data_IF_689048422867
#
_entry.id   IF_689048422867
#
_cell.length_a   1.000
_cell.length_b   1.000
_cell.length_c   1.000
_cell.angle_alpha   90.00
_cell.angle_beta   90.00
_cell.angle_gamma   90.00
#
_symmetry.space_group_name_H-M   'P 1'
#
loop_
_entity.id
_entity.type
_entity.pdbx_description
1 polymer ?
#
# COMPACT_ATOMS: atom_id res chain seq x y z
N UNK A 1 12.90 -1.18 9.45
CA UNK A 1 11.79 -1.86 9.76
C UNK A 1 11.91 -2.12 10.85
N UNK A 2 10.43 -2.23 11.33
CA UNK A 2 10.88 -3.07 12.61
C UNK A 2 9.56 -4.26 12.67
N UNK A 3 9.61 -5.24 13.81
CA UNK A 3 8.05 -6.09 13.96
C UNK A 3 8.06 -5.85 15.25
N UNK A 4 6.80 -6.02 15.77
CA UNK A 4 6.08 -6.13 17.42
C UNK A 4 5.29 -7.15 17.38
N UNK A 5 5.62 -8.13 18.29
CA UNK A 5 4.17 -8.96 18.64
C UNK A 5 2.99 -8.23 19.94
N UNK A 6 2.22 -8.10 19.17
CA UNK A 6 1.32 -7.69 19.99
C UNK A 6 0.49 -8.82 20.59
N UNK A 7 0.18 -9.82 20.52
CA UNK A 7 0.26 -11.11 20.97
C UNK A 7 0.82 -12.34 20.04
N UNK A 8 0.44 -13.66 21.24
CA UNK A 8 1.48 -14.81 20.20
C UNK A 8 1.07 -15.22 18.50
N UNK A 9 -0.13 -14.50 18.60
CA UNK A 9 -0.60 -14.63 17.13
C UNK A 9 -0.65 -13.95 16.18
N UNK A 10 0.11 -12.50 16.90
CA UNK A 10 -0.86 -10.86 16.27
C UNK A 10 0.36 -10.34 16.20
N UNK A 11 0.91 -10.08 15.12
CA UNK A 11 2.13 -9.16 14.81
C UNK A 11 2.08 -8.07 13.89
N UNK A 12 2.61 -6.95 14.14
CA UNK A 12 2.29 -5.68 13.73
C UNK A 12 3.94 -5.41 13.07
N UNK A 13 4.28 -5.37 11.41
CA UNK A 13 5.41 -5.35 10.95
C UNK A 13 5.22 -3.80 10.10
N UNK A 14 6.26 -3.77 9.88
CA UNK A 14 6.71 -2.03 9.09
C UNK A 14 7.95 -2.12 8.52
N UNK A 15 8.43 -2.21 7.31
CA UNK A 15 9.12 -2.08 6.37
C UNK A 15 9.86 -3.59 6.50
N UNK A 16 9.41 -4.29 6.73
CA UNK A 16 9.33 -5.72 6.85
C UNK A 16 9.58 -6.85 6.11
N UNK A 17 10.43 -8.04 5.83
CA UNK A 17 10.36 -9.55 4.89
C UNK A 17 9.89 -10.15 5.85
N UNK A 18 8.84 -11.08 5.60
CA UNK A 18 8.72 -12.36 6.28
C UNK A 18 8.82 -13.67 5.43
N UNK A 19 9.88 -14.30 5.82
CA UNK A 19 9.77 -15.91 5.54
C UNK A 19 8.78 -16.89 5.57
N UNK A 20 8.22 -17.44 4.17
CA UNK A 20 7.84 -18.31 5.05
C UNK A 20 8.21 -19.80 3.69
N UNK A 21 8.35 -20.73 3.89
CA UNK A 21 9.18 -21.53 3.25
C UNK A 21 10.02 -21.02 2.00
N UNK A 22 9.77 -20.97 0.53
CA UNK A 22 9.87 -20.34 -0.47
C UNK A 22 9.08 -19.03 -0.90
N UNK A 23 8.58 -18.56 0.39
CA UNK A 23 7.98 -16.98 -0.25
C UNK A 23 8.46 -16.31 1.01
N UNK A 24 8.80 -15.26 -0.06
CA UNK A 24 9.22 -13.57 0.53
C UNK A 24 7.70 -12.76 0.72
N UNK A 25 7.32 -12.52 1.87
CA UNK A 25 6.22 -11.61 2.19
C UNK A 25 6.66 -9.99 2.44
N UNK A 26 6.49 -9.09 1.59
CA UNK A 26 7.60 -7.91 1.49
C UNK A 26 6.38 -6.62 2.51
N UNK A 27 6.42 -6.81 3.52
CA UNK A 27 5.59 -5.33 4.00
C UNK A 27 5.51 -4.12 4.47
N UNK A 28 5.22 -3.28 3.54
CA UNK A 28 5.03 -1.68 3.93
C UNK A 28 4.19 -1.29 4.16
N UNK A 29 3.71 0.45 4.78
CA UNK A 29 2.74 1.29 4.26
C UNK A 29 2.80 1.36 2.79
N UNK A 30 3.96 1.82 2.29
CA UNK A 30 4.44 2.42 1.39
C UNK A 30 4.15 3.96 1.32
N UNK A 31 2.77 4.40 1.96
CA UNK A 31 2.37 5.42 1.57
C UNK A 31 2.79 6.07 0.29
N UNK A 32 2.21 7.11 -0.10
CA UNK A 32 2.28 7.40 -1.44
C UNK A 32 2.87 9.05 -1.93
N UNK A 33 3.07 9.67 -2.99
CA UNK A 33 3.47 11.09 -3.02
C UNK A 33 2.51 12.15 -3.42
N UNK A 34 2.44 13.29 -2.68
CA UNK A 34 0.94 14.20 -2.90
C UNK A 34 2.60 15.11 -3.54
N UNK A 35 2.12 15.58 -4.92
CA UNK A 35 1.96 16.44 -5.34
C UNK A 35 1.85 18.25 -4.86
N UNK A 36 3.06 18.63 -5.40
CA UNK A 36 3.40 19.97 -4.68
C UNK A 36 2.49 21.05 -4.45
N UNK A 37 2.02 20.83 -5.08
CA UNK A 37 0.68 21.99 -6.19
C UNK A 37 -0.76 21.57 -5.71
N UNK A 38 -0.68 20.19 -5.12
CA UNK A 38 -1.69 19.56 -4.25
C UNK A 38 -2.01 19.64 -3.17
N UNK A 39 -0.43 19.56 -2.47
CA UNK A 39 -0.30 19.50 -0.75
C UNK A 39 -0.91 20.58 0.11
N UNK A 40 -1.17 21.78 -0.56
CA UNK A 40 -2.14 22.40 0.43
C UNK A 40 -3.17 21.88 0.60
N UNK A 41 -4.38 21.44 -0.26
CA UNK A 41 -5.56 21.52 -0.67
C UNK A 41 -5.77 19.60 0.56
N UNK A 42 -4.95 18.83 -0.24
CA UNK A 42 -4.76 17.66 0.56
C UNK A 42 -4.80 17.71 2.14
N UNK A 43 -3.68 18.56 2.88
CA UNK A 43 -3.27 18.69 4.15
C UNK A 43 -4.84 19.30 4.69
N UNK A 44 -5.26 20.02 3.86
CA UNK A 44 -6.95 20.46 4.63
C UNK A 44 -8.07 19.17 4.46
N UNK A 45 -8.00 18.37 3.91
CA UNK A 45 -8.92 17.72 3.56
C UNK A 45 -8.53 15.77 4.11
N UNK A 46 -7.57 15.34 4.27
CA UNK A 46 -7.08 14.62 4.67
C UNK A 46 -7.20 14.34 6.34
N UNK A 47 -7.04 13.48 6.97
CA UNK A 47 -7.87 13.59 8.52
C UNK A 47 -6.20 13.40 9.12
N UNK A 48 -5.22 12.60 8.00
CA UNK A 48 -4.43 11.93 8.62
C UNK A 48 -2.81 13.17 9.46
N UNK A 49 -3.21 14.13 8.39
CA UNK A 49 -2.94 16.02 9.31
C UNK A 49 -3.00 16.60 10.12
N UNK A 50 -4.35 16.43 10.78
CA UNK A 50 -4.61 16.46 11.84
C UNK A 50 -4.67 15.29 13.22
N UNK A 51 -4.21 14.59 12.86
CA UNK A 51 -4.31 13.24 13.91
C UNK A 51 -3.08 12.54 14.05
N UNK A 52 -2.21 12.29 12.83
CA UNK A 52 -0.81 11.67 13.10
C UNK A 52 0.13 12.55 13.57
N UNK A 53 0.87 12.44 14.68
CA UNK A 53 1.91 13.16 15.33
C UNK A 53 3.01 12.34 14.59
N UNK A 54 3.95 13.53 14.66
CA UNK A 54 5.33 12.89 13.84
C UNK A 54 6.69 13.80 14.28
N UNK A 55 7.57 12.71 14.85
CA UNK A 55 8.83 13.87 15.42
C UNK A 55 7.91 14.48 16.48
N UNK A 56 6.77 14.50 17.22
CA UNK A 56 6.34 15.77 18.34
C UNK A 56 5.87 16.65 17.79
N UNK A 57 5.11 16.80 16.28
CA UNK A 57 4.60 17.96 16.10
C UNK A 57 3.44 17.27 14.85
N UNK A 58 2.60 17.97 14.11
CA UNK A 58 1.25 17.10 13.34
C UNK A 58 2.74 16.48 11.78
N UNK A 59 1.83 15.97 11.10
CA UNK A 59 2.56 15.24 10.61
C UNK A 59 2.05 16.08 8.78
N UNK A 60 3.29 16.59 8.15
CA UNK A 60 2.94 16.96 7.20
C UNK A 60 3.17 16.50 5.68
N UNK A 61 2.58 17.44 4.64
CA UNK A 61 3.00 16.52 3.62
C UNK A 61 4.51 16.38 2.96
N UNK A 62 5.54 17.28 3.68
CA UNK A 62 7.12 16.43 3.42
C UNK A 62 7.29 15.42 3.93
N UNK A 63 6.61 15.29 5.23
CA UNK A 63 7.30 13.90 6.42
C UNK A 63 6.40 12.99 5.46
N UNK A 64 5.21 12.96 5.32
CA UNK A 64 4.14 12.01 4.04
C UNK A 64 5.38 11.36 3.00
N UNK A 65 5.69 12.34 2.58
CA UNK A 65 6.28 11.86 0.97
C UNK A 65 7.89 11.71 1.07
N UNK A 66 8.76 12.07 2.57
CA UNK A 66 9.81 11.00 2.98
C UNK A 66 9.58 9.78 3.30
N UNK A 67 8.47 9.78 3.99
CA UNK A 67 7.90 8.31 4.67
C UNK A 67 7.58 7.38 3.17
N UNK A 68 7.06 7.73 2.21
CA UNK A 68 7.53 7.31 1.16
C UNK A 68 8.34 6.95 0.58
N UNK A 69 8.89 7.64 0.32
CA UNK A 69 10.85 7.33 -0.43
C UNK A 69 10.99 6.35 0.56
N UNK A 70 11.27 6.58 1.97
CA UNK A 70 11.61 5.22 2.80
C UNK A 70 11.10 3.43 2.42
N UNK A 71 10.07 4.16 2.23
CA UNK A 71 8.87 2.85 2.13
C UNK A 71 9.35 2.00 0.71
N UNK A 72 8.94 2.60 -0.30
CA UNK A 72 9.40 2.78 -1.97
C UNK A 72 10.96 1.97 -1.62
N UNK A 73 12.06 2.95 -1.19
CA UNK A 73 13.27 2.34 -1.38
C UNK A 73 13.39 1.04 -0.61
N UNK A 74 12.78 0.65 0.64
CA UNK A 74 12.86 -0.21 1.13
C UNK A 74 12.37 -1.78 0.30
N UNK A 75 11.53 -1.65 0.00
CA UNK A 75 10.70 -2.52 -1.53
C UNK A 75 11.15 -2.91 -2.10
N UNK A 76 11.72 -1.78 -2.94
CA UNK A 76 12.58 -2.29 -4.38
C UNK A 76 13.95 -3.06 -3.48
N UNK A 77 14.71 -2.67 -2.93
CA UNK A 77 15.82 -3.53 -1.98
C UNK A 77 15.56 -4.49 -1.55
N UNK A 78 13.94 -4.92 -1.10
CA UNK A 78 13.66 -6.65 -0.30
C UNK A 78 13.75 -7.00 -1.78
N UNK A 79 12.73 -6.44 -2.67
CA UNK A 79 12.23 -7.53 -3.82
C UNK A 79 13.88 -7.70 -5.22
N UNK A 80 14.86 -6.47 -5.23
CA UNK A 80 15.90 -7.31 -5.42
C UNK A 80 16.87 -8.15 -4.92
N UNK A 81 17.07 -8.08 -3.68
CA UNK A 81 17.57 -8.57 -2.31
C UNK A 81 17.05 -10.34 -2.56
N UNK A 82 15.99 -10.76 -2.39
CA UNK A 82 15.20 -11.93 -2.53
C UNK A 82 15.11 -12.78 -3.44
N UNK A 83 15.92 -14.02 -2.90
CA UNK A 83 16.26 -15.13 -3.79
C UNK A 83 14.99 -16.15 -3.66
N UNK A 84 13.60 -15.73 -2.84
CA UNK A 84 12.39 -16.81 -2.65
C UNK A 84 12.42 -16.69 -3.89
N UNK A 85 11.20 -18.32 -4.13
CA UNK A 85 10.77 -18.51 -5.58
C UNK A 85 9.58 -17.90 -6.07
N UNK A 86 9.04 -17.18 -4.74
CA UNK A 86 7.66 -16.12 -4.83
C UNK A 86 8.18 -15.06 -3.96
N UNK A 87 7.83 -14.00 -4.36
CA UNK A 87 7.76 -12.53 -3.80
C UNK A 87 6.15 -11.78 -3.99
N UNK A 88 5.53 -11.52 -2.66
CA UNK A 88 4.17 -10.95 -2.12
C UNK A 88 4.72 -9.65 -1.66
N UNK A 89 4.31 -8.47 -2.20
CA UNK A 89 4.30 -7.44 -1.71
C UNK A 89 3.21 -7.16 -1.39
N UNK A 90 3.23 -6.30 0.09
CA UNK A 90 1.92 -6.08 0.64
C UNK A 90 1.96 -4.47 1.17
N UNK A 91 1.25 -3.87 0.56
CA UNK A 91 1.07 -2.49 1.08
C UNK A 91 -0.25 -1.69 1.47
N UNK A 92 -0.23 -0.71 2.45
CA UNK A 92 -1.63 -0.13 3.03
C UNK A 92 -1.92 0.94 1.57
N UNK A 93 -1.06 2.12 0.90
CA UNK A 93 -1.10 2.43 -0.24
C UNK A 93 -1.37 2.07 -1.38
N UNK A 94 -1.95 2.60 -2.23
CA UNK A 94 -2.36 1.87 -3.57
C UNK A 94 -1.43 2.36 -4.48
N UNK A 95 -0.35 1.31 -5.37
CA UNK A 95 0.93 1.08 -6.21
C UNK A 95 0.64 1.28 -7.53
N UNK A 96 -1.29 1.81 -8.11
CA UNK A 96 -1.07 2.74 -9.41
C UNK A 96 -2.32 3.21 -9.80
N UNK A 97 -2.06 4.40 -10.55
CA UNK A 97 -3.60 4.65 -11.09
C UNK A 97 -4.56 3.72 -11.63
N UNK A 98 -3.96 2.96 -12.32
CA UNK A 98 -4.68 1.68 -12.73
C UNK A 98 -5.86 0.78 -11.97
N UNK A 99 -5.55 1.17 -10.05
CA UNK A 99 -6.70 0.65 -9.92
C UNK A 99 -6.97 1.67 -8.74
N UNK A 100 -7.06 2.85 -9.37
CA UNK A 100 -8.16 4.06 -8.90
C UNK A 100 -9.56 4.06 -8.84
N UNK A 101 -10.42 4.35 -7.82
CA UNK A 101 -11.56 4.04 -7.38
C UNK A 101 -11.87 5.51 -8.71
N UNK A 102 -13.08 4.69 -9.60
CA UNK A 102 -13.49 5.93 -10.57
C UNK A 102 -14.41 7.16 -10.20
N UNK A 103 -14.95 7.12 -9.12
CA UNK A 103 -15.94 7.89 -8.07
C UNK A 103 -14.82 8.83 -7.71
N UNK A 104 -13.70 8.82 -7.73
CA UNK A 104 -12.86 9.93 -7.28
C UNK A 104 -11.35 10.13 -8.15
N UNK A 105 -11.76 9.70 -9.67
CA UNK A 105 -10.94 9.73 -10.72
C UNK A 105 -10.20 11.63 -10.53
N UNK A 106 -10.87 12.53 -10.37
CA UNK A 106 -10.71 13.76 -10.65
C UNK A 106 -10.73 14.58 -9.12
N UNK A 107 -10.04 13.48 -7.74
CA UNK A 107 -9.61 14.40 -6.73
C UNK A 107 -8.58 14.77 -6.93
N UNK A 108 -8.60 16.18 -6.21
CA UNK A 108 -7.04 16.30 -6.13
C UNK A 108 -6.23 15.84 -4.33
N UNK A 109 -6.80 15.20 -4.15
CA UNK A 109 -6.31 14.75 -2.57
C UNK A 109 -5.42 12.83 -3.66
N UNK A 110 -5.96 12.45 -4.58
CA UNK A 110 -5.71 11.41 -4.70
C UNK A 110 -3.92 10.83 -4.61
N UNK A 111 -3.31 11.95 -4.79
CA UNK A 111 -2.21 11.94 -4.19
C UNK A 111 -1.58 11.50 -2.96
N UNK A 112 -2.66 11.23 -2.00
CA UNK A 112 -2.33 10.60 -0.97
C UNK A 112 -3.01 9.26 -0.19
N UNK A 113 -3.10 8.94 -1.47
CA UNK A 113 -4.08 7.59 -1.78
C UNK A 113 -3.41 6.58 -2.52
N UNK A 114 -2.88 7.07 -3.34
CA UNK A 114 -2.10 6.47 -4.73
C UNK A 114 -0.66 7.28 -5.18
N UNK A 115 0.14 6.20 -5.25
CA UNK A 115 1.55 6.03 -6.26
C UNK A 115 1.62 5.35 -7.49
N UNK A 116 1.91 5.80 -8.42
CA UNK A 116 1.97 5.26 -9.70
C UNK A 116 4.12 4.90 -9.16
N UNK A 117 3.44 3.12 -9.65
CA UNK A 117 4.85 2.25 -9.81
C UNK A 117 4.04 1.55 -10.60
N UNK A 118 3.72 1.87 -11.72
CA UNK A 118 3.64 0.76 -12.69
C UNK A 118 4.60 0.44 -13.65
N UNK A 119 5.52 0.97 -13.82
CA UNK A 119 6.68 0.38 -14.44
C UNK A 119 7.54 -0.15 -13.32
N UNK A 120 7.64 0.39 -12.14
CA UNK A 120 8.52 -0.98 -11.17
C UNK A 120 8.09 -2.04 -11.17
N UNK A 121 6.68 -2.31 -11.02
CA UNK A 121 5.54 -3.35 -11.06
C UNK A 121 6.22 -4.26 -12.35
N UNK A 122 6.44 -3.91 -13.86
CA UNK A 122 5.56 -4.84 -14.77
C UNK A 122 7.31 -4.94 -14.92
N UNK A 123 8.71 -4.65 -14.63
CA UNK A 123 9.94 -4.67 -14.50
C UNK A 123 10.53 -5.89 -13.16
N UNK A 124 9.43 -6.00 -12.37
CA UNK A 124 10.11 -6.57 -11.25
C UNK A 124 9.61 -7.95 -11.34
N UNK A 125 10.20 -9.08 -10.16
CA UNK A 125 10.17 -9.95 -10.41
C UNK A 125 8.64 -10.23 -9.17
N UNK A 126 7.93 -9.72 -8.97
CA UNK A 126 6.67 -9.81 -8.44
C UNK A 126 5.52 -10.37 -8.53
N UNK A 127 4.89 -11.67 -8.21
CA UNK A 127 4.16 -12.46 -8.26
C UNK A 127 2.57 -11.82 -7.79
N UNK A 128 2.54 -11.23 -6.79
CA UNK A 128 1.73 -10.48 -6.10
C UNK A 128 1.43 -9.37 -5.36
N UNK A 129 0.98 -8.21 -5.73
CA UNK A 129 1.01 -7.18 -5.14
C UNK A 129 -0.15 -6.71 -4.04
N UNK A 130 -0.18 -6.91 -2.84
CA UNK A 130 -1.94 -6.69 -2.17
C UNK A 130 -1.69 -5.50 -1.51
N UNK A 131 -3.06 -4.33 -1.61
CA UNK A 131 -3.06 -3.16 -1.47
C UNK A 131 -4.62 -3.05 -0.67
N UNK A 132 -4.55 -1.53 -0.14
CA UNK A 132 -5.81 -1.42 0.72
C UNK A 132 -5.78 0.26 0.39
N UNK A 133 -6.44 0.77 1.55
CA UNK A 133 -6.38 2.21 1.72
C UNK A 133 -7.28 2.68 1.07
N UNK A 134 -7.91 2.52 -0.34
CA UNK A 134 -9.12 3.15 -1.24
C UNK A 134 -10.10 2.44 -0.87
N UNK A 135 -10.49 1.88 -0.03
CA UNK A 135 -11.91 0.89 0.06
C UNK A 135 -12.29 0.57 -0.99
N UNK A 136 -12.03 0.17 -2.22
CA UNK A 136 -12.62 0.14 -3.26
C UNK A 136 -11.94 -1.13 -4.08
N UNK A 137 -12.92 -2.37 -4.34
CA UNK A 137 -11.97 -3.61 -4.71
C UNK A 137 -11.84 -3.63 -5.94
N UNK A 138 -10.61 -3.90 -6.80
CA UNK A 138 -10.26 -4.67 -7.97
C UNK A 138 -8.86 -5.27 -8.08
N UNK A 139 -9.41 -6.13 -8.76
CA UNK A 139 -7.56 -6.87 -9.17
C UNK A 139 -7.64 -6.58 -10.27
N UNK A 140 -6.18 -6.62 -10.85
CA UNK A 140 -5.63 -5.92 -12.16
C UNK A 140 -4.06 -6.81 -12.38
N UNK A 141 -3.59 -7.00 -13.23
CA UNK A 141 -2.58 -7.82 -13.90
C UNK A 141 -1.59 -6.53 -14.29
N UNK A 142 -0.53 -6.75 -13.77
CA UNK A 142 0.56 -5.38 -14.20
C UNK A 142 1.53 -6.64 -14.80
N UNK A 143 1.98 -6.08 -16.01
CA UNK A 143 3.24 -7.58 -16.70
C UNK A 143 2.73 -8.66 -15.72
N UNK A 144 3.25 -9.47 -15.35
CA UNK A 144 2.88 -10.88 -14.96
C UNK A 144 2.36 -11.05 -13.64
N UNK A 145 2.51 -9.39 -12.70
CA UNK A 145 2.41 -9.41 -11.21
C UNK A 145 0.32 -9.22 -11.16
N UNK A 146 -0.11 -10.18 -10.03
CA UNK A 146 -1.67 -10.36 -9.55
C UNK A 146 -1.28 -8.72 -8.70
N UNK A 147 -1.71 -7.89 -8.94
CA UNK A 147 -2.32 -6.86 -8.20
C UNK A 147 -3.69 -6.86 -7.70
N UNK A 148 -4.07 -7.27 -6.04
CA UNK A 148 -5.32 -8.03 -5.43
C UNK A 148 -5.22 -6.68 -4.49
N UNK A 149 -7.03 -6.47 -4.51
CA UNK A 149 -7.65 -5.81 -3.02
C UNK A 149 -9.03 -6.99 -2.64
N UNK A 150 -8.87 -6.47 -0.98
CA UNK A 150 -10.14 -7.30 -0.63
C UNK A 150 -10.40 -6.00 0.89
N UNK A 151 -10.95 -5.11 0.58
CA UNK A 151 -10.96 -4.45 1.54
C UNK A 151 -12.43 -4.23 1.89
N UNK A 152 -13.04 -4.50 3.16
CA UNK A 152 -14.17 -3.48 4.11
C UNK A 152 -14.62 -2.46 4.02
N UNK A 153 -13.63 -1.76 3.92
CA UNK A 153 -13.98 -0.12 3.95
C UNK A 153 -14.54 -0.03 5.51
N UNK A 154 -16.03 1.17 5.04
CA UNK A 154 -16.70 1.44 5.85
C UNK A 154 -18.16 0.90 5.71
N UNK A 155 -18.65 0.33 6.60
CA UNK A 155 -19.45 -0.17 6.37
C UNK A 155 -20.92 0.70 6.77
N UNK A 156 -20.64 1.75 7.55
CA UNK A 156 -22.32 2.45 7.23
C UNK A 156 -21.92 3.25 6.31
N UNK A 157 -20.98 3.51 5.02
CA UNK A 157 -20.88 4.38 3.81
C UNK A 157 -21.08 2.99 3.12
N UNK A 158 -21.85 1.81 3.37
CA UNK A 158 -21.81 0.92 2.03
C UNK A 158 -20.76 0.54 0.98
N UNK A 159 -19.49 1.13 1.67
CA UNK A 159 -17.99 0.54 1.08
C UNK A 159 -18.18 -1.37 0.89
N UNK A 160 -18.45 -2.20 2.00
CA UNK A 160 -18.04 -3.36 2.84
C UNK A 160 -19.44 -4.00 0.86
N UNK A 161 -19.59 -3.95 0.17
CA UNK A 161 -20.63 -4.20 -0.81
C UNK A 161 -20.16 -5.40 -1.98
N UNK A 162 -18.33 -5.01 -1.93
CA UNK A 162 -17.82 -5.57 -3.04
C UNK A 162 -16.72 -6.54 -1.94
N UNK A 163 -16.22 -6.37 -0.68
CA UNK A 163 -15.78 -7.39 0.26
C UNK A 163 -16.03 -9.32 0.25
N UNK A 164 -15.20 -9.37 0.16
CA UNK A 164 -15.18 -11.19 0.18
C UNK A 164 -14.55 -12.19 1.29
N UNK A 165 -15.44 -12.71 2.34
CA UNK A 165 -14.90 -12.78 3.23
C UNK A 165 -14.10 -14.22 2.56
N UNK A 166 -14.11 -14.73 1.94
CA UNK A 166 -13.81 -16.22 1.47
C UNK A 166 -12.70 -16.10 0.16
N UNK A 167 -12.13 -14.73 -0.03
CA UNK A 167 -11.45 -14.28 -1.18
C UNK A 167 -9.92 -15.03 -0.66
N UNK A 168 -8.90 -15.81 -1.85
CA UNK A 168 -8.20 -16.45 -1.59
C UNK A 168 -7.42 -16.18 -3.00
N UNK A 169 -5.90 -16.93 -3.20
CA UNK A 169 -5.17 -16.83 -4.43
C UNK A 169 -4.71 -17.97 -4.00
N UNK A 170 -3.97 -18.98 -4.58
CA UNK A 170 -3.25 -19.74 -4.82
C UNK A 170 -1.74 -19.50 -5.42
N UNK A 171 -1.02 -20.38 -4.61
CA UNK A 171 0.73 -20.13 -4.84
C UNK A 171 1.21 -21.44 -5.56
N UNK A 172 1.38 -21.95 -7.07
CA UNK A 172 1.90 -22.85 -7.19
C UNK A 172 3.01 -23.11 -7.86
#
# INVERSE_FOLDING_TARGET
GFSLEIRHNVHCYYNSVIHIEDIDIIVSTLWSEIPLNEAYYTEQVISDFRRIMYNGELLTFADFNQEHRRCLEFIKQAVDKSESRYKIVVTHHVPSYLMQCPKFADSHANGAFIVELKDFIEQSKIDFWIFGHSHYNIDKVIGYTNCLSNQLGYVFQNEHQSFDHGKYFIIE
#
